data_IF_656974325978
#
_entry.id   IF_656974325978
#
_cell.length_a   1.000
_cell.length_b   1.000
_cell.length_c   1.000
_cell.angle_alpha   90.00
_cell.angle_beta   90.00
_cell.angle_gamma   90.00
#
_symmetry.space_group_name_H-M   'P 1'
#
loop_
_entity.id
_entity.type
_entity.pdbx_description
1 polymer ?
#
# COMPACT_ATOMS: atom_id res chain seq x y z
N UNK A 1 -8.24 -36.23 -18.49
CA UNK A 1 -8.85 -35.74 -16.78
C UNK A 1 -6.72 -35.64 -16.59
N UNK A 2 -6.87 -34.87 -15.81
CA UNK A 2 -5.33 -35.22 -14.55
C UNK A 2 -5.67 -35.40 -13.15
N UNK A 3 -5.22 -36.44 -12.67
CA UNK A 3 -5.60 -36.55 -11.42
C UNK A 3 -4.97 -35.23 -10.68
N UNK A 4 -6.27 -35.01 -9.99
CA UNK A 4 -5.93 -34.00 -8.68
C UNK A 4 -5.29 -34.35 -7.26
N UNK A 5 -3.93 -34.84 -7.44
CA UNK A 5 -3.44 -35.56 -6.32
C UNK A 5 -3.27 -34.49 -4.92
N UNK A 6 -3.34 -33.19 -4.99
CA UNK A 6 -3.47 -32.02 -4.41
C UNK A 6 -4.42 -32.17 -3.16
N UNK A 7 -5.90 -32.92 -3.68
CA UNK A 7 -6.90 -33.05 -2.86
C UNK A 7 -6.67 -34.47 -1.85
N UNK A 8 -6.24 -35.48 -2.04
CA UNK A 8 -5.88 -36.38 -1.84
C UNK A 8 -4.61 -36.32 -0.66
N UNK A 9 -3.71 -35.11 -0.86
CA UNK A 9 -2.13 -35.31 -0.32
C UNK A 9 -1.86 -34.26 -0.04
N UNK A 10 -2.89 -32.67 0.30
CA UNK A 10 -2.22 -31.54 0.31
C UNK A 10 -1.11 -31.19 0.90
N UNK A 11 -0.39 -31.66 1.69
CA UNK A 11 1.22 -31.32 2.41
C UNK A 11 2.29 -32.31 1.41
N UNK A 12 1.47 -33.02 0.31
CA UNK A 12 2.96 -33.38 -0.59
C UNK A 12 3.19 -32.43 -1.44
N UNK A 13 4.95 -32.26 -1.52
CA UNK A 13 5.91 -31.51 -2.34
C UNK A 13 6.38 -31.80 -3.57
N UNK A 14 5.93 -32.73 -3.58
CA UNK A 14 6.51 -33.40 -5.39
C UNK A 14 5.73 -35.14 -5.55
N UNK A 15 5.66 -35.10 -6.82
CA UNK A 15 5.15 -36.58 -7.23
C UNK A 15 5.85 -36.46 -8.37
N UNK A 16 6.13 -38.27 -8.89
CA UNK A 16 6.34 -38.24 -10.19
C UNK A 16 4.78 -38.04 -11.30
N UNK A 17 5.16 -37.86 -12.30
CA UNK A 17 3.57 -37.74 -12.99
C UNK A 17 4.51 -37.96 -14.65
N UNK A 18 3.42 -38.64 -15.29
CA UNK A 18 3.88 -38.20 -17.13
C UNK A 18 3.37 -37.26 -17.57
N UNK A 19 4.33 -36.49 -18.67
CA UNK A 19 3.75 -35.73 -19.53
C UNK A 19 2.58 -35.84 -20.37
N UNK A 20 1.39 -35.49 -20.53
CA UNK A 20 0.46 -35.89 -20.91
C UNK A 20 0.32 -35.45 -22.68
N UNK A 21 0.69 -33.94 -22.73
CA UNK A 21 0.86 -32.76 -23.71
C UNK A 21 1.80 -31.69 -23.28
N UNK A 22 2.34 -31.22 -24.57
CA UNK A 22 3.45 -30.72 -24.38
C UNK A 22 3.16 -29.02 -25.31
N UNK A 23 2.74 -28.00 -24.74
CA UNK A 23 2.39 -26.73 -25.75
C UNK A 23 3.19 -25.61 -25.67
N UNK A 24 3.57 -24.57 -26.39
CA UNK A 24 4.29 -23.44 -26.28
C UNK A 24 3.66 -22.95 -24.81
N UNK A 25 2.85 -23.09 -24.49
CA UNK A 25 2.09 -22.35 -22.96
C UNK A 25 2.30 -23.11 -21.83
N UNK A 26 3.01 -24.25 -21.92
CA UNK A 26 3.41 -25.40 -20.43
C UNK A 26 3.15 -26.48 -21.06
N UNK A 27 2.87 -27.60 -20.23
CA UNK A 27 2.86 -28.96 -19.57
C UNK A 27 1.15 -29.35 -19.31
N UNK A 28 1.00 -30.21 -19.95
CA UNK A 28 -0.15 -31.21 -18.97
C UNK A 28 0.56 -32.51 -18.63
N UNK A 29 -0.27 -32.95 -17.20
CA UNK A 29 0.52 -34.26 -16.55
C UNK A 29 -0.41 -35.03 -16.48
N UNK A 30 -0.53 -36.70 -16.16
CA UNK A 30 -1.35 -36.69 -15.76
C UNK A 30 -1.86 -37.14 -14.45
N UNK A 31 -0.90 -36.71 -13.49
CA UNK A 31 -1.18 -35.92 -12.13
C UNK A 31 -0.86 -34.92 -11.84
N UNK A 32 -0.85 -33.98 -10.77
CA UNK A 32 0.05 -32.99 -10.50
C UNK A 32 -0.53 -32.60 -8.73
N UNK A 33 0.79 -32.31 -7.87
CA UNK A 33 0.63 -31.75 -6.66
C UNK A 33 0.18 -30.41 -6.65
N UNK A 34 0.10 -29.54 -7.95
CA UNK A 34 -0.33 -28.35 -8.15
C UNK A 34 -1.38 -28.05 -7.70
N UNK A 35 -2.01 -26.99 -7.79
CA UNK A 35 -3.40 -26.39 -7.35
C UNK A 35 -3.58 -25.07 -7.93
N UNK A 36 -4.94 -25.62 -9.00
CA UNK A 36 -4.42 -24.37 -9.95
C UNK A 36 -5.19 -23.41 -9.46
N UNK A 37 -5.29 -21.97 -10.11
CA UNK A 37 -5.99 -20.81 -9.68
C UNK A 37 -7.74 -20.85 -9.48
N UNK A 38 -8.51 -21.03 -8.19
CA UNK A 38 -9.21 -21.29 -8.19
C UNK A 38 -9.99 -20.85 -6.82
N UNK A 39 -11.28 -20.09 -6.81
CA UNK A 39 -12.01 -19.59 -5.70
C UNK A 39 -11.16 -18.51 -4.51
N UNK A 40 -10.74 -18.09 -5.64
CA UNK A 40 -9.38 -16.47 -5.06
C UNK A 40 -8.60 -17.00 -4.46
N UNK A 41 -7.84 -18.08 -4.43
CA UNK A 41 -6.83 -18.87 -4.13
C UNK A 41 -5.77 -18.80 -5.54
N UNK A 42 -4.58 -18.00 -5.94
CA UNK A 42 -3.56 -18.38 -6.95
C UNK A 42 -3.46 -20.06 -7.09
N UNK A 43 -2.73 -20.06 -8.22
CA UNK A 43 -2.36 -21.42 -8.53
C UNK A 43 -1.16 -21.05 -8.08
N UNK A 44 -0.63 -22.78 -8.33
CA UNK A 44 0.95 -23.06 -7.65
C UNK A 44 1.99 -22.73 -8.80
N UNK A 45 3.29 -22.60 -7.91
CA UNK A 45 4.02 -22.64 -8.58
C UNK A 45 5.57 -23.41 -8.22
N UNK A 46 6.44 -23.88 -9.20
CA UNK A 46 7.52 -24.64 -8.72
C UNK A 46 8.39 -25.22 -9.62
N UNK A 47 8.35 -26.87 -9.78
CA UNK A 47 9.65 -27.19 -10.66
C UNK A 47 9.00 -27.75 -11.75
N UNK A 48 9.08 -28.42 -12.86
CA UNK A 48 9.33 -29.51 -13.30
C UNK A 48 11.09 -29.89 -13.93
N UNK A 49 11.23 -31.33 -13.54
CA UNK A 49 13.03 -31.65 -13.82
C UNK A 49 13.40 -30.58 -13.40
N UNK A 50 13.42 -29.76 -12.44
CA UNK A 50 14.08 -28.80 -12.14
C UNK A 50 13.99 -27.42 -13.17
N UNK A 51 12.96 -27.32 -14.44
CA UNK A 51 12.30 -26.18 -14.88
C UNK A 51 11.96 -25.56 -14.09
N UNK A 52 11.23 -24.35 -13.82
CA UNK A 52 10.18 -23.43 -13.40
C UNK A 52 9.22 -23.68 -13.53
N UNK A 53 8.25 -23.52 -13.57
CA UNK A 53 6.47 -23.35 -13.97
C UNK A 53 6.14 -21.99 -13.22
N UNK A 54 5.61 -21.21 -13.97
CA UNK A 54 5.32 -20.18 -12.96
C UNK A 54 4.15 -19.53 -12.70
N UNK A 55 2.85 -20.74 -12.46
CA UNK A 55 1.81 -20.85 -12.71
C UNK A 55 0.96 -22.14 -12.35
N UNK A 56 -0.21 -22.28 -12.26
CA UNK A 56 -0.92 -23.58 -12.27
C UNK A 56 -2.25 -23.25 -12.57
N UNK A 57 -2.85 -23.15 -14.15
CA UNK A 57 -4.36 -22.82 -14.37
C UNK A 57 -5.13 -23.95 -14.92
N UNK A 58 -6.78 -24.11 -14.66
CA UNK A 58 -7.32 -25.05 -15.07
C UNK A 58 -7.65 -24.62 -16.46
N UNK A 59 -7.68 -25.53 -17.51
CA UNK A 59 -8.19 -25.61 -18.78
C UNK A 59 -8.73 -26.69 -19.18
N UNK A 60 -10.22 -26.45 -19.05
CA UNK A 60 -11.13 -27.79 -19.16
C UNK A 60 -11.53 -28.77 -17.84
N UNK A 61 -11.22 -29.94 -18.50
CA UNK A 61 -10.92 -31.23 -17.43
C UNK A 61 -9.57 -31.20 -17.46
N UNK A 62 -8.75 -30.41 -18.01
CA UNK A 62 -6.94 -30.85 -17.30
C UNK A 62 -6.51 -29.40 -16.75
N UNK A 63 -4.93 -29.56 -16.26
CA UNK A 63 -4.03 -28.71 -15.69
C UNK A 63 -2.92 -28.52 -16.58
N UNK A 64 -2.91 -27.35 -16.69
CA UNK A 64 -2.33 -26.39 -17.50
C UNK A 64 -0.70 -25.94 -16.50
N UNK A 65 0.18 -26.35 -16.76
CA UNK A 65 1.46 -25.74 -15.44
C UNK A 65 2.36 -24.83 -16.80
N UNK A 66 2.18 -23.74 -16.36
CA UNK A 66 2.49 -22.43 -17.27
C UNK A 66 4.49 -22.57 -16.86
N UNK A 67 4.94 -22.30 -18.22
CA UNK A 67 6.08 -22.77 -18.73
C UNK A 67 6.70 -21.89 -19.73
N UNK A 68 8.01 -21.53 -19.10
CA UNK A 68 8.61 -20.54 -20.62
C UNK A 68 9.45 -21.34 -21.34
N UNK A 69 9.86 -22.44 -21.08
CA UNK A 69 10.51 -23.20 -21.90
C UNK A 69 10.54 -24.81 -21.67
N UNK A 70 9.65 -25.10 -22.64
CA UNK A 70 9.31 -26.72 -22.71
C UNK A 70 9.84 -27.57 -23.74
N UNK A 71 11.37 -27.01 -24.05
CA UNK A 71 12.01 -27.51 -25.51
C UNK A 71 12.32 -29.25 -24.83
N UNK A 72 12.75 -29.13 -23.63
CA UNK A 72 13.07 -30.37 -22.92
C UNK A 72 12.19 -31.55 -22.56
N UNK A 73 10.64 -31.59 -23.24
CA UNK A 73 10.05 -32.57 -22.51
C UNK A 73 9.10 -33.16 -23.70
N UNK A 74 8.94 -34.25 -23.99
CA UNK A 74 7.91 -35.00 -24.94
C UNK A 74 6.60 -35.54 -24.09
N UNK A 75 5.77 -35.94 -24.90
CA UNK A 75 4.68 -36.50 -24.53
C UNK A 75 5.09 -37.74 -24.05
N UNK A 76 4.48 -38.52 -23.03
CA UNK A 76 5.36 -39.63 -22.36
C UNK A 76 6.11 -39.75 -21.27
N UNK A 77 6.81 -38.43 -21.42
CA UNK A 77 8.31 -38.48 -20.18
C UNK A 77 7.24 -38.69 -19.15
N UNK A 78 8.37 -39.53 -18.08
CA UNK A 78 7.97 -39.32 -16.53
C UNK A 78 9.02 -38.40 -15.95
N UNK A 79 8.68 -37.74 -15.47
CA UNK A 79 8.65 -36.20 -15.13
C UNK A 79 8.28 -36.33 -13.20
N UNK A 80 8.90 -35.78 -12.34
CA UNK A 80 9.51 -34.98 -11.30
C UNK A 80 8.47 -33.95 -10.96
N UNK A 81 7.07 -33.13 -10.62
CA UNK A 81 6.97 -32.08 -10.55
C UNK A 81 7.07 -32.00 -8.72
N UNK A 82 7.62 -30.56 -9.13
CA UNK A 82 8.20 -29.86 -7.36
C UNK A 82 7.33 -28.46 -6.70
N UNK A 83 6.65 -28.76 -5.82
CA UNK A 83 5.73 -27.51 -5.42
C UNK A 83 6.76 -26.56 -5.21
N UNK A 84 6.92 -25.32 -5.29
CA UNK A 84 7.13 -23.92 -3.81
C UNK A 84 6.26 -23.66 -2.88
N UNK A 85 7.17 -24.91 -2.00
CA UNK A 85 6.30 -25.20 -0.63
C UNK A 85 5.97 -23.68 0.12
N UNK A 86 6.88 -22.93 0.08
CA UNK A 86 6.56 -21.63 0.93
C UNK A 86 5.55 -21.22 0.38
N UNK A 87 5.31 -20.54 -1.08
CA UNK A 87 3.91 -20.10 -1.66
C UNK A 87 2.92 -21.12 -1.43
N UNK A 88 2.90 -22.16 -1.65
CA UNK A 88 1.73 -23.07 -1.70
C UNK A 88 1.60 -22.80 -0.02
N UNK A 89 2.43 -23.45 0.74
CA UNK A 89 1.56 -23.01 2.68
C UNK A 89 1.13 -22.02 2.51
N UNK A 90 1.75 -20.85 2.78
CA UNK A 90 1.36 -19.28 2.67
C UNK A 90 0.08 -19.12 2.20
N UNK A 91 -0.18 -19.49 1.20
CA UNK A 91 -1.74 -19.28 0.58
C UNK A 91 -2.58 -20.64 1.16
N UNK A 92 -2.00 -21.60 1.61
CA UNK A 92 -3.13 -22.55 2.46
C UNK A 92 -3.14 -22.04 3.70
N UNK A 93 -2.27 -20.99 4.68
CA UNK A 93 -2.33 -20.54 5.75
C UNK A 93 -3.50 -19.36 5.55
N UNK A 94 -3.13 -18.17 4.44
CA UNK A 94 -3.94 -17.25 4.52
C UNK A 94 -5.76 -17.95 3.89
N UNK A 95 -6.08 -19.02 3.19
CA UNK A 95 -7.32 -19.48 2.85
C UNK A 95 -7.81 -20.01 4.12
N UNK A 96 -7.30 -20.73 4.92
CA UNK A 96 -7.81 -21.19 6.09
C UNK A 96 -8.32 -19.69 7.00
N UNK A 97 -7.30 -19.14 6.92
CA UNK A 97 -8.12 -17.23 7.91
C UNK A 97 -8.32 -16.96 7.51
N UNK A 98 -9.28 -16.96 6.01
CA UNK A 98 -9.92 -16.42 5.10
C UNK A 98 -11.42 -16.86 5.87
N UNK A 99 -11.51 -18.09 5.87
CA UNK A 99 -12.80 -19.11 6.66
C UNK A 99 -12.76 -18.82 7.90
N UNK A 100 -11.95 -19.14 8.56
CA UNK A 100 -11.80 -18.61 9.86
C UNK A 100 -12.42 -17.11 10.08
N UNK A 101 -12.24 -15.99 9.50
CA UNK A 101 -12.24 -14.49 9.64
C UNK A 101 -14.27 -14.84 9.30
N UNK A 102 -14.25 -15.28 8.08
CA UNK A 102 -15.67 -15.56 7.73
C UNK A 102 -16.63 -16.19 8.61
N UNK A 103 -16.12 -17.38 9.32
CA UNK A 103 -17.04 -17.94 9.76
C UNK A 103 -17.18 -16.78 11.18
N UNK A 104 -16.07 -16.53 12.04
CA UNK A 104 -16.51 -15.74 13.01
C UNK A 104 -17.32 -14.45 13.17
N UNK A 105 -17.25 -13.80 11.86
CA UNK A 105 -17.86 -12.77 11.40
C UNK A 105 -19.62 -13.14 11.15
N UNK A 106 -19.67 -14.34 10.74
CA UNK A 106 -21.28 -14.91 10.66
C UNK A 106 -21.66 -15.31 11.96
N UNK A 107 -20.88 -15.96 12.71
CA UNK A 107 -21.55 -16.59 13.36
C UNK A 107 -21.25 -15.46 14.47
N UNK A 108 -20.75 -14.53 15.42
CA UNK A 108 -20.22 -14.17 16.59
C UNK A 108 -20.84 -12.36 16.30
N UNK A 109 -20.96 -12.28 14.99
CA UNK A 109 -20.98 -10.68 14.82
C UNK A 109 -22.52 -10.25 13.44
N UNK A 110 -22.90 -11.45 12.87
CA UNK A 110 -23.98 -11.35 12.20
C UNK A 110 -23.37 -10.19 10.71
N UNK A 111 -22.43 -10.85 10.36
CA UNK A 111 -21.58 -9.83 9.23
C UNK A 111 -21.22 -10.72 8.13
N UNK A 112 -21.95 -11.05 7.45
CA UNK A 112 -22.02 -11.50 5.72
C UNK A 112 -20.81 -11.53 5.22
N UNK A 113 -20.18 -12.55 4.19
CA UNK A 113 -18.94 -12.54 3.65
C UNK A 113 -19.46 -12.37 1.84
N UNK A 114 -19.41 -10.94 1.25
CA UNK A 114 -19.87 -10.94 -0.48
C UNK A 114 -18.11 -11.43 -1.02
N UNK A 115 -17.18 -10.97 -1.20
CA UNK A 115 -16.03 -11.57 -1.68
C UNK A 115 -15.17 -11.48 -0.74
N UNK A 116 -13.86 -11.79 -1.51
CA UNK A 116 -12.18 -12.33 -0.53
C UNK A 116 -11.30 -12.72 -2.11
N UNK A 117 -10.40 -11.88 -1.51
CA UNK A 117 -9.16 -12.00 -2.23
C UNK A 117 -7.72 -11.96 -1.73
N UNK A 118 -6.91 -13.28 -2.13
CA UNK A 118 -6.04 -13.52 -1.47
C UNK A 118 -4.83 -12.92 -1.96
N UNK A 119 -4.14 -11.79 -2.01
CA UNK A 119 -3.46 -10.78 -2.61
C UNK A 119 -1.67 -11.92 -2.24
N UNK A 120 -0.90 -10.91 -2.41
CA UNK A 120 0.57 -11.20 -2.38
C UNK A 120 0.57 -10.84 -0.83
N UNK A 121 0.38 -9.57 -0.53
CA UNK A 121 0.62 -9.05 1.08
C UNK A 121 -0.43 -9.05 1.60
N UNK A 122 -1.86 -9.22 1.28
CA UNK A 122 -3.01 -8.69 2.20
C UNK A 122 -4.28 -10.07 1.45
N UNK A 123 -4.47 -10.01 2.87
CA UNK A 123 -6.25 -10.79 2.17
C UNK A 123 -7.36 -9.65 2.46
N UNK A 124 -7.94 -10.10 1.70
CA UNK A 124 -9.38 -9.04 1.89
C UNK A 124 -10.40 -9.63 2.07
N UNK A 125 -11.50 -9.19 2.92
CA UNK A 125 -12.95 -9.66 2.96
C UNK A 125 -13.75 -8.61 2.70
N UNK A 126 -14.94 -8.55 1.64
CA UNK A 126 -15.54 -8.10 1.28
C UNK A 126 -17.29 -7.81 1.87
N UNK A 127 -17.42 -7.49 2.85
CA UNK A 127 -18.51 -7.81 3.92
C UNK A 127 -19.94 -7.29 2.99
N UNK A 128 -21.11 -7.64 4.21
CA UNK A 128 -22.70 -7.42 3.60
C UNK A 128 -22.78 -5.86 4.12
N UNK A 129 -22.03 -5.14 4.55
CA UNK A 129 -22.34 -4.41 5.44
C UNK A 129 -21.56 -3.01 5.04
N UNK A 130 -22.70 -1.77 5.57
CA UNK A 130 -22.27 -0.46 4.74
C UNK A 130 -21.13 0.62 6.31
N UNK A 131 -21.17 -0.24 7.45
CA UNK A 131 -20.26 -0.06 8.47
C UNK A 131 -20.20 -1.31 9.37
N UNK A 132 -18.81 -0.98 9.92
CA UNK A 132 -18.33 -1.71 11.10
C UNK A 132 -17.37 -0.69 12.25
N UNK A 133 -17.97 -0.82 13.39
CA UNK A 133 -16.57 -0.34 14.20
C UNK A 133 -15.68 -0.98 14.18
N UNK A 134 -14.28 0.02 14.12
CA UNK A 134 -13.21 -0.54 14.56
C UNK A 134 -13.37 -1.71 15.73
N UNK A 135 -13.36 -1.40 16.67
CA UNK A 135 -13.49 -2.45 18.22
C UNK A 135 -14.01 -3.45 18.07
N UNK A 136 -14.93 -4.14 16.90
CA UNK A 136 -15.32 -5.24 16.36
C UNK A 136 -14.36 -5.67 15.64
N UNK A 137 -13.63 -4.88 15.04
CA UNK A 137 -12.89 -5.99 13.76
C UNK A 137 -11.86 -5.90 14.80
N UNK A 138 -11.32 -5.09 15.41
CA UNK A 138 -9.91 -5.55 16.81
C UNK A 138 -10.60 -6.96 17.44
N UNK A 139 -11.79 -7.11 17.84
CA UNK A 139 -11.86 -7.87 18.86
C UNK A 139 -12.26 -9.26 18.04
N UNK A 140 -12.32 -9.29 16.78
CA UNK A 140 -12.38 -10.22 15.55
C UNK A 140 -11.33 -10.78 15.61
N UNK A 141 -9.97 -9.84 15.31
CA UNK A 141 -8.54 -10.28 15.29
C UNK A 141 -8.22 -11.37 16.74
N UNK A 142 -8.83 -10.81 17.86
CA UNK A 142 -8.29 -11.50 19.26
C UNK A 142 -9.27 -12.59 19.33
N UNK A 143 -10.32 -12.83 18.79
CA UNK A 143 -11.31 -14.36 18.47
C UNK A 143 -10.90 -15.09 17.58
N UNK A 144 -10.44 -14.55 16.21
CA UNK A 144 -9.54 -15.21 15.50
C UNK A 144 -8.49 -16.18 16.05
N UNK A 145 -7.52 -14.64 16.71
CA UNK A 145 -6.23 -15.60 17.32
C UNK A 145 -6.08 -16.70 18.63
N UNK A 146 -7.12 -16.38 19.16
CA UNK A 146 -8.03 -17.25 20.40
C UNK A 146 -7.87 -18.70 19.48
N UNK A 147 -8.82 -18.59 18.63
CA UNK A 147 -8.93 -19.84 17.42
C UNK A 147 -7.81 -20.82 17.27
N UNK A 148 -6.92 -19.73 16.71
CA UNK A 148 -5.58 -20.40 16.16
C UNK A 148 -4.63 -21.03 17.59
N UNK A 149 -4.91 -20.14 18.67
CA UNK A 149 -4.85 -20.82 19.86
C UNK A 149 -4.94 -22.55 20.37
N UNK A 150 -6.30 -22.18 19.92
CA UNK A 150 -7.21 -23.57 20.44
C UNK A 150 -6.63 -24.77 19.49
N UNK A 151 -6.46 -24.66 18.10
CA UNK A 151 -6.06 -25.46 16.99
C UNK A 151 -7.14 -26.37 16.83
N UNK A 152 -7.94 -25.78 15.77
CA UNK A 152 -9.41 -26.22 15.63
C UNK A 152 -9.04 -27.44 14.22
N UNK A 153 -9.51 -28.48 14.37
CA UNK A 153 -9.05 -29.71 13.06
C UNK A 153 -10.26 -28.94 12.05
N UNK A 154 -8.93 -28.73 10.75
CA UNK A 154 -9.60 -28.56 9.69
C UNK A 154 -9.64 -29.85 8.62
N UNK A 155 -10.81 -30.25 7.97
CA UNK A 155 -10.79 -31.67 7.30
C UNK A 155 -12.27 -31.05 6.37
N UNK A 156 -12.25 -31.96 5.48
CA UNK A 156 -13.05 -32.09 4.21
C UNK A 156 -14.05 -33.12 4.40
N UNK A 157 -15.40 -32.67 3.99
CA UNK A 157 -16.38 -33.76 3.75
C UNK A 157 -16.68 -33.64 2.10
N UNK A 158 -16.92 -34.88 1.42
CA UNK A 158 -17.26 -34.94 0.24
C UNK A 158 -19.04 -35.51 0.67
N UNK A 159 -19.81 -34.57 -0.36
CA UNK A 159 -21.39 -35.31 -0.33
C UNK A 159 -21.72 -34.62 -1.50
N UNK A 160 -23.11 -35.18 -1.76
CA UNK A 160 -24.11 -34.78 -2.50
C UNK A 160 -24.87 -33.37 -2.60
N UNK A 161 -25.03 -32.43 -3.71
CA UNK A 161 -25.43 -31.27 -3.48
C UNK A 161 -26.97 -31.53 -1.99
N UNK A 162 -27.86 -32.62 -2.42
CA UNK A 162 -28.98 -32.11 -1.93
C UNK A 162 -28.25 -32.87 0.02
N UNK A 163 -27.50 -33.00 0.08
CA UNK A 163 -27.30 -33.45 1.54
C UNK A 163 -26.47 -32.02 1.76
N UNK A 164 -25.91 -31.63 1.08
CA UNK A 164 -24.71 -30.09 1.41
C UNK A 164 -26.30 -28.65 1.47
N UNK A 165 -26.61 -28.93 1.05
CA UNK A 165 -27.80 -27.95 1.08
C UNK A 165 -28.59 -27.74 2.75
N UNK A 166 -29.11 -29.08 3.33
CA UNK A 166 -29.17 -29.77 4.56
C UNK A 166 -28.44 -29.08 5.66
N UNK A 167 -26.83 -28.72 5.51
CA UNK A 167 -26.25 -28.33 6.58
C UNK A 167 -26.55 -27.12 6.83
N UNK A 168 -27.48 -25.97 6.52
CA UNK A 168 -27.50 -25.11 6.85
C UNK A 168 -25.95 -23.79 6.57
N UNK A 169 -24.94 -23.91 5.60
CA UNK A 169 -24.32 -23.71 4.79
C UNK A 169 -24.42 -22.07 5.36
N UNK A 170 -23.48 -20.85 5.86
CA UNK A 170 -23.48 -19.73 5.76
C UNK A 170 -23.16 -19.13 3.93
N UNK A 171 -23.51 -19.62 3.12
CA UNK A 171 -23.52 -18.96 1.80
C UNK A 171 -23.75 -20.31 0.99
N UNK A 172 -24.88 -20.35 -0.13
CA UNK A 172 -25.77 -20.75 -1.30
C UNK A 172 -24.25 -21.62 -1.99
N UNK A 173 -24.36 -22.81 -2.25
CA UNK A 173 -23.79 -23.73 -2.82
C UNK A 173 -24.07 -23.49 -4.04
N UNK A 174 -23.21 -22.99 -4.96
CA UNK A 174 -22.91 -22.60 -6.23
C UNK A 174 -22.52 -23.89 -8.07
N UNK A 175 -22.39 -24.94 -6.81
CA UNK A 175 -21.77 -25.92 -7.67
C UNK A 175 -22.99 -26.79 -8.18
N UNK A 176 -23.12 -27.72 -9.24
CA UNK A 176 -23.87 -28.71 -9.76
C UNK A 176 -23.18 -30.44 -8.91
N UNK A 177 -23.59 -31.26 -8.59
CA UNK A 177 -22.96 -32.68 -8.51
C UNK A 177 -22.23 -32.66 -7.34
N UNK A 178 -21.04 -33.08 -6.76
CA UNK A 178 -20.60 -33.42 -5.35
C UNK A 178 -20.35 -32.56 -5.39
N UNK A 179 -20.28 -32.03 -3.73
CA UNK A 179 -20.03 -30.96 -3.11
C UNK A 179 -18.65 -31.33 -2.05
N UNK A 180 -17.72 -30.59 -2.13
CA UNK A 180 -16.75 -30.50 -1.12
C UNK A 180 -17.07 -29.64 0.06
N UNK A 181 -16.79 -29.77 0.97
CA UNK A 181 -17.09 -29.02 2.18
C UNK A 181 -15.98 -29.20 3.10
N UNK A 182 -15.52 -27.59 3.27
CA UNK A 182 -14.35 -27.31 3.77
C UNK A 182 -14.88 -27.33 5.57
N UNK A 183 -14.49 -28.04 6.65
CA UNK A 183 -15.06 -27.49 8.05
C UNK A 183 -13.60 -27.21 9.09
N UNK A 184 -13.83 -26.20 9.70
CA UNK A 184 -13.03 -25.80 10.92
C UNK A 184 -13.92 -26.23 12.14
N UNK A 185 -13.48 -27.21 12.99
CA UNK A 185 -14.48 -27.96 13.65
C UNK A 185 -14.74 -26.63 14.38
N UNK A 186 -16.52 -26.79 14.71
CA UNK A 186 -16.69 -25.83 15.96
C UNK A 186 -16.81 -24.11 15.59
N UNK A 187 -16.46 -24.45 13.99
CA UNK A 187 -15.79 -22.75 13.82
C UNK A 187 -16.97 -22.36 12.82
N UNK A 188 -16.77 -23.29 11.23
CA UNK A 188 -17.27 -22.86 10.14
C UNK A 188 -17.50 -23.61 9.30
N UNK A 189 -18.07 -24.07 8.42
CA UNK A 189 -18.62 -25.00 7.18
C UNK A 189 -19.34 -24.44 5.91
N UNK A 190 -18.80 -24.75 4.82
CA UNK A 190 -18.77 -24.46 3.51
C UNK A 190 -18.05 -24.82 2.63
N UNK A 191 -18.65 -24.78 1.18
CA UNK A 191 -19.10 -25.00 -0.02
C UNK A 191 -17.28 -24.62 -0.42
N UNK A 192 -16.07 -25.28 -0.47
CA UNK A 192 -15.02 -24.78 -1.08
C UNK A 192 -13.75 -25.82 -1.53
N UNK A 193 -13.74 -25.56 -3.11
CA UNK A 193 -12.73 -26.35 -3.37
C UNK A 193 -11.15 -26.00 -3.46
N UNK A 194 -10.56 -25.17 -2.51
CA UNK A 194 -8.77 -24.66 -2.17
C UNK A 194 -8.49 -25.51 -1.17
N UNK A 195 -7.23 -25.30 -0.97
CA UNK A 195 -6.44 -26.29 -0.30
C UNK A 195 -6.11 -25.17 1.23
N UNK A 196 -6.37 -26.14 2.35
CA UNK A 196 -6.26 -25.63 3.78
C UNK A 196 -4.97 -26.16 4.66
N UNK A 197 -4.59 -25.35 5.10
CA UNK A 197 -3.73 -26.00 6.24
C UNK A 197 -4.75 -27.08 7.62
N UNK A 198 -4.51 -28.64 8.15
CA UNK A 198 -4.78 -29.39 8.93
C UNK A 198 -5.45 -28.62 10.31
N UNK A 199 -4.99 -27.94 10.64
CA UNK A 199 -5.41 -27.11 11.51
C UNK A 199 -5.21 -25.59 11.29
N UNK A 200 -6.16 -24.86 12.43
CA UNK A 200 -6.09 -23.35 12.22
C UNK A 200 -4.77 -23.07 12.99
N UNK A 201 -4.40 -23.92 14.26
CA UNK A 201 -2.88 -23.55 14.53
C UNK A 201 -1.69 -23.51 13.84
N UNK A 202 -1.91 -24.20 12.55
CA UNK A 202 -0.87 -24.10 11.48
C UNK A 202 -1.05 -22.07 10.74
N UNK A 203 -1.83 -21.61 11.20
CA UNK A 203 -2.20 -20.14 10.43
C UNK A 203 -1.23 -19.58 10.93
N UNK A 204 -1.23 -19.40 12.30
CA UNK A 204 0.35 -18.99 13.20
C UNK A 204 -0.27 -17.58 13.71
N UNK A 205 -0.77 -16.70 12.74
CA UNK A 205 -1.21 -15.26 12.87
C UNK A 205 -2.34 -14.40 12.51
N UNK A 206 -2.74 -14.12 13.20
CA UNK A 206 -3.54 -12.71 12.01
C UNK A 206 -3.75 -11.71 12.39
N UNK A 207 -3.48 -10.26 11.79
CA UNK A 207 -3.52 -9.33 12.27
C UNK A 207 -4.82 -8.20 11.75
N UNK A 208 -5.51 -7.46 12.28
CA UNK A 208 -5.98 -6.62 11.19
C UNK A 208 -4.96 -5.74 10.75
N UNK A 209 -5.21 -5.22 9.22
CA UNK A 209 -4.87 -4.10 8.84
C UNK A 209 -5.20 -2.91 8.45
N UNK A 210 -6.61 -2.91 8.85
CA UNK A 210 -7.57 -1.76 8.09
C UNK A 210 -8.30 -1.69 7.57
N UNK A 211 -9.53 -0.96 6.92
CA UNK A 211 -10.82 -1.23 6.29
C UNK A 211 -10.64 -0.10 5.16
N UNK A 212 -11.50 -0.41 4.40
CA UNK A 212 -11.75 0.62 3.13
C UNK A 212 -13.29 0.55 2.96
N UNK A 213 -13.75 1.14 2.45
CA UNK A 213 -15.30 1.35 1.31
C UNK A 213 -15.31 1.09 0.28
N UNK A 214 -15.67 0.18 -0.32
CA UNK A 214 -15.74 -0.49 -1.46
C UNK A 214 -17.39 -0.64 -2.20
N UNK A 215 -18.33 0.22 -3.26
CA UNK A 215 -19.27 0.14 -3.04
C UNK A 215 -20.51 0.09 -2.53
N UNK A 216 -20.15 0.45 -0.84
CA UNK A 216 -21.18 0.84 -0.18
C UNK A 216 -20.88 -0.38 0.81
N UNK A 217 -20.10 -1.04 0.96
CA UNK A 217 -19.47 -1.96 1.64
C UNK A 217 -18.17 -2.22 2.67
N UNK A 218 -18.48 -2.17 3.43
CA UNK A 218 -16.84 -2.61 4.14
C UNK A 218 -15.93 -3.64 3.71
N UNK A 219 -14.99 -3.25 2.66
CA UNK A 219 -13.86 -4.23 3.25
C UNK A 219 -12.97 -3.98 4.24
N UNK A 220 -12.70 -5.57 4.27
CA UNK A 220 -11.97 -5.53 5.72
C UNK A 220 -10.30 -6.04 5.11
N UNK A 221 -9.23 -5.72 5.97
CA UNK A 221 -7.86 -5.94 5.19
C UNK A 221 -7.24 -6.91 6.48
N UNK A 222 -6.51 -7.41 5.75
CA UNK A 222 -6.26 -8.75 7.33
C UNK A 222 -4.37 -9.29 6.61
N UNK A 223 -3.68 -9.39 7.42
CA UNK A 223 -2.21 -10.40 7.29
C UNK A 223 -2.33 -11.39 7.78
N UNK A 224 -1.99 -12.68 7.34
CA UNK A 224 -1.98 -13.55 8.04
C UNK A 224 -0.20 -14.27 8.19
N UNK A 225 0.12 -15.29 8.84
CA UNK A 225 1.18 -16.19 8.83
C UNK A 225 2.47 -15.00 9.18
N UNK A 226 2.97 -15.68 8.31
CA UNK A 226 4.45 -15.20 7.90
C UNK A 226 4.62 -13.61 8.10
N UNK A 227 3.23 -13.18 7.33
CA UNK A 227 2.86 -11.30 6.74
C UNK A 227 2.84 -10.96 7.79
N UNK A 228 1.80 -11.25 8.83
CA UNK A 228 1.48 -10.56 10.31
C UNK A 228 2.95 -10.44 11.00
N UNK A 229 3.70 -11.73 10.60
CA UNK A 229 5.13 -11.72 11.81
C UNK A 229 5.74 -10.56 11.08
N UNK A 230 5.91 -10.70 9.61
CA UNK A 230 6.95 -9.50 9.31
C UNK A 230 6.22 -7.67 9.26
N UNK A 231 5.27 -8.17 9.25
CA UNK A 231 4.75 -6.70 9.22
C UNK A 231 4.98 -6.33 10.46
N UNK A 232 4.98 -6.89 12.05
CA UNK A 232 5.10 -6.80 13.31
C UNK A 232 6.40 -6.64 13.37
N UNK A 233 7.62 -7.23 13.05
CA UNK A 233 8.64 -6.77 13.00
C UNK A 233 9.38 -5.62 11.99
N UNK A 234 8.63 -5.14 11.21
CA UNK A 234 8.94 -4.04 10.21
C UNK A 234 8.70 -2.97 11.04
N UNK A 235 7.16 -3.06 12.12
CA UNK A 235 6.62 -2.18 12.83
C UNK A 235 6.91 -1.85 14.15
N UNK A 236 8.23 -2.50 14.74
CA UNK A 236 9.17 -2.65 15.68
C UNK A 236 10.16 -1.67 15.79
N UNK A 237 10.77 -2.39 14.26
CA UNK A 237 11.68 -1.62 13.76
C UNK A 237 12.00 -0.31 13.27
N UNK A 238 10.84 0.65 13.23
CA UNK A 238 10.27 1.78 12.48
C UNK A 238 9.77 2.42 14.18
N UNK A 239 9.27 2.03 15.19
CA UNK A 239 8.80 2.56 16.43
C UNK A 239 10.27 2.95 17.02
N UNK A 240 11.13 1.75 17.06
CA UNK A 240 12.51 1.61 17.44
C UNK A 240 13.40 2.93 16.78
N UNK A 241 13.66 2.97 15.40
CA UNK A 241 13.99 4.03 14.46
C UNK A 241 13.26 5.27 14.99
N UNK A 242 12.02 6.15 15.50
CA UNK A 242 11.32 6.98 16.06
C UNK A 242 11.53 7.52 17.37
N UNK A 243 12.16 6.40 18.14
CA UNK A 243 12.41 6.29 19.27
C UNK A 243 13.72 6.94 18.82
N UNK A 244 14.64 6.88 18.85
CA UNK A 244 16.16 6.81 18.57
C UNK A 244 16.23 8.09 17.95
N UNK A 245 15.49 8.70 17.01
CA UNK A 245 15.51 9.63 15.96
C UNK A 245 15.04 11.21 16.87
N UNK A 246 14.06 10.83 18.12
CA UNK A 246 12.91 11.79 18.57
C UNK A 246 13.88 12.07 20.59
N UNK A 247 15.00 10.68 20.53
CA UNK A 247 15.65 10.77 22.02
C UNK A 247 14.33 10.40 22.90
N UNK A 248 13.35 9.72 22.64
CA UNK A 248 12.35 9.19 23.52
C UNK A 248 11.95 7.60 23.57
N UNK A 249 11.15 7.44 24.92
CA UNK A 249 10.68 6.36 25.32
C UNK A 249 9.58 5.47 23.90
N UNK A 250 9.90 4.72 23.72
CA UNK A 250 8.24 4.08 23.37
C UNK A 250 6.91 4.81 23.44
N UNK A 251 6.60 4.75 24.52
CA UNK A 251 5.53 5.28 25.69
C UNK A 251 5.11 6.82 25.36
N UNK A 252 6.41 7.78 24.56
CA UNK A 252 6.33 9.42 24.35
C UNK A 252 6.64 9.17 23.74
N UNK A 253 6.85 8.73 22.26
CA UNK A 253 7.09 8.91 21.01
C UNK A 253 6.58 9.99 20.45
N UNK A 254 4.92 9.64 20.76
CA UNK A 254 3.92 10.77 20.42
C UNK A 254 4.22 12.33 20.88
N UNK A 255 3.88 12.43 22.01
CA UNK A 255 4.61 13.53 22.78
C UNK A 255 5.61 14.31 22.45
N UNK A 256 6.97 13.66 22.16
CA UNK A 256 8.23 13.96 21.46
C UNK A 256 7.71 14.92 20.47
N UNK A 257 6.68 14.20 19.15
CA UNK A 257 6.66 14.60 17.92
C UNK A 257 5.54 15.69 17.76
N UNK A 258 4.78 15.67 18.68
CA UNK A 258 4.36 16.97 18.96
C UNK A 258 4.17 18.65 19.54
N UNK A 259 5.02 17.92 20.30
CA UNK A 259 6.21 19.19 21.12
C UNK A 259 7.14 19.78 19.83
N UNK A 260 8.22 18.78 19.10
CA UNK A 260 8.96 19.28 18.08
C UNK A 260 8.26 19.96 17.05
N UNK A 261 6.86 19.63 16.58
CA UNK A 261 6.00 19.86 15.71
C UNK A 261 5.93 21.24 16.03
N UNK A 262 5.12 21.52 18.17
CA UNK A 262 5.03 22.87 18.13
C UNK A 262 6.25 23.73 18.22
N UNK A 263 7.43 23.52 18.48
CA UNK A 263 8.21 24.05 18.55
C UNK A 263 9.09 24.78 17.37
N UNK A 264 9.11 23.54 15.93
CA UNK A 264 8.92 24.43 14.68
C UNK A 264 8.15 25.58 14.23
N UNK A 265 7.04 25.30 14.27
CA UNK A 265 5.90 26.33 14.40
C UNK A 265 6.50 27.46 14.77
N UNK A 266 6.66 27.57 16.50
CA UNK A 266 7.52 28.84 17.11
C UNK A 266 8.45 29.44 16.41
N UNK A 267 9.51 28.18 16.22
CA UNK A 267 10.65 28.97 15.35
C UNK A 267 10.53 29.90 14.52
N UNK A 268 9.25 29.40 13.15
CA UNK A 268 9.39 29.86 12.21
C UNK A 268 8.78 30.74 12.54
N UNK A 269 7.76 31.69 13.33
CA UNK A 269 7.11 32.47 13.84
C UNK A 269 7.70 33.59 14.15
N UNK A 270 8.69 33.17 15.28
CA UNK A 270 9.62 33.82 15.86
C UNK A 270 10.91 34.76 14.41
N UNK A 271 10.88 33.82 13.74
CA UNK A 271 12.20 33.76 12.34
C UNK A 271 11.37 35.14 11.61
N UNK A 272 10.44 34.41 11.37
CA UNK A 272 9.36 35.51 10.28
C UNK A 272 9.50 36.92 10.86
N UNK A 273 9.06 36.79 12.52
CA UNK A 273 8.88 38.51 13.12
C UNK A 273 10.08 38.75 13.09
N UNK A 274 11.75 38.48 13.14
CA UNK A 274 12.81 39.10 13.59
C UNK A 274 13.27 39.37 11.95
N UNK A 275 12.43 38.60 10.87
CA UNK A 275 12.80 39.15 9.59
C UNK A 275 11.98 40.51 9.40
N UNK A 276 10.81 40.33 9.27
CA UNK A 276 9.75 41.50 9.57
C UNK A 276 10.80 42.68 10.32
N UNK A 277 11.04 42.61 11.39
CA UNK A 277 11.69 43.65 12.22
C UNK A 277 13.16 44.05 11.36
N UNK A 278 13.78 43.10 11.21
CA UNK A 278 14.79 43.69 10.43
C UNK A 278 14.80 44.65 8.85
N UNK A 279 13.69 44.17 8.64
CA UNK A 279 13.07 44.72 6.99
C UNK A 279 12.57 46.29 7.68
N UNK A 280 11.91 46.29 9.01
CA UNK A 280 11.55 47.55 9.12
C UNK A 280 12.62 48.76 9.72
N UNK A 281 13.60 47.93 10.64
CA UNK A 281 14.63 48.69 10.70
C UNK A 281 15.55 49.21 9.08
N UNK A 282 15.79 48.58 8.53
CA UNK A 282 16.45 48.69 6.92
C UNK A 282 15.88 49.56 6.22
N UNK A 283 14.67 49.73 6.43
CA UNK A 283 13.83 51.17 5.61
C UNK A 283 14.19 51.98 6.34
N UNK A 284 13.65 52.26 7.48
CA UNK A 284 13.87 53.25 8.26
C UNK A 284 15.47 54.15 8.67
N UNK A 285 16.35 53.36 8.24
CA UNK A 285 17.67 53.72 8.39
C UNK A 285 17.83 54.69 6.95
N UNK A 286 17.28 55.01 6.41
CA UNK A 286 17.14 55.60 5.36
C UNK A 286 18.04 55.30 4.02
N UNK A 287 17.79 53.78 3.70
CA UNK A 287 18.54 52.86 2.57
C UNK A 287 17.94 53.52 1.33
N UNK A 288 18.95 53.13 0.65
CA UNK A 288 18.87 53.50 -1.12
C UNK A 288 17.32 52.86 -1.55
N UNK A 289 16.41 53.13 -2.68
CA UNK A 289 15.30 53.02 -2.64
C UNK A 289 15.48 51.61 -3.76
N UNK A 290 16.94 51.51 -4.18
CA UNK A 290 17.17 50.38 -4.89
C UNK A 290 18.42 49.63 -3.77
N UNK A 291 18.35 48.08 -3.51
CA UNK A 291 18.90 47.72 -2.42
C UNK A 291 19.00 46.42 -2.64
N UNK A 292 19.63 45.43 -2.50
CA UNK A 292 20.05 43.94 -2.17
C UNK A 292 18.91 43.78 -0.07
N UNK A 293 18.73 43.14 -0.29
CA UNK A 293 18.30 42.44 1.44
C UNK A 293 18.49 40.70 1.68
N UNK A 294 19.10 40.86 3.10
CA UNK A 294 19.58 39.97 3.62
C UNK A 294 18.27 39.30 4.17
N UNK A 295 16.97 39.81 4.19
CA UNK A 295 15.60 39.69 4.65
C UNK A 295 14.91 39.07 3.13
N UNK A 296 14.02 38.02 3.40
CA UNK A 296 13.09 37.75 2.71
C UNK A 296 12.71 38.71 2.10
N UNK A 297 12.24 38.81 0.92
CA UNK A 297 11.22 39.87 0.21
C UNK A 297 9.49 40.11 0.85
N UNK A 298 8.80 39.13 1.21
CA UNK A 298 7.72 38.93 2.00
C UNK A 298 7.74 39.64 3.10
N UNK A 299 9.37 39.93 4.10
CA UNK A 299 8.90 40.92 5.00
C UNK A 299 8.97 41.91 4.97
N UNK A 300 9.17 42.70 3.93
CA UNK A 300 9.03 43.81 3.22
C UNK A 300 7.78 44.18 3.35
N UNK A 301 6.68 43.45 3.07
CA UNK A 301 5.69 44.01 2.05
C UNK A 301 4.47 44.71 3.11
N UNK A 302 4.47 44.34 4.39
CA UNK A 302 3.80 45.17 5.56
C UNK A 302 4.33 46.38 5.97
N UNK A 303 5.56 46.68 5.60
CA UNK A 303 6.46 47.87 5.74
C UNK A 303 6.20 48.90 4.66
N UNK A 304 5.81 48.85 3.20
CA UNK A 304 6.04 49.30 2.12
C UNK A 304 5.02 50.03 2.29
N UNK A 305 4.60 51.56 2.19
CA UNK A 305 3.48 52.47 2.38
C UNK A 305 3.14 53.34 2.02
N UNK A 306 4.85 53.81 1.70
CA UNK A 306 4.85 55.01 0.46
C UNK A 306 6.35 55.22 0.04
N UNK A 307 6.75 55.75 -1.02
CA UNK A 307 8.06 55.68 -1.84
C UNK A 307 7.94 54.99 -2.79
N UNK A 308 9.13 54.33 -3.63
CA UNK A 308 9.36 53.80 -4.87
C UNK A 308 10.44 52.90 -4.57
N UNK A 309 10.60 51.49 -4.48
CA UNK A 309 11.40 50.53 -3.71
C UNK A 309 11.62 49.49 -5.03
N UNK A 310 13.00 49.42 -4.87
CA UNK A 310 13.09 48.31 -6.06
C UNK A 310 14.60 46.94 -4.86
N UNK A 311 13.46 46.32 -4.19
CA UNK A 311 14.79 45.27 -3.38
C UNK A 311 15.09 43.93 -4.05
N UNK A 312 15.66 43.40 -4.03
CA UNK A 312 16.43 42.36 -4.31
C UNK A 312 16.31 41.55 -2.89
N UNK A 313 16.74 40.11 -3.32
CA UNK A 313 16.92 38.74 -2.15
C UNK A 313 17.61 37.86 -3.00
N UNK A 314 18.52 36.85 -3.01
CA UNK A 314 18.86 35.82 -2.92
C UNK A 314 18.89 34.11 -1.89
N UNK A 315 17.81 33.97 -2.53
CA UNK A 315 18.07 32.15 -1.73
C UNK A 315 17.90 31.38 -2.37
N UNK A 316 19.23 30.03 -2.20
CA UNK A 316 19.29 28.91 -2.81
C UNK A 316 19.88 29.42 -4.32
N UNK A 317 20.54 30.31 -4.24
CA UNK A 317 21.06 30.83 -5.94
C UNK A 317 20.28 31.41 -6.94
N UNK A 318 18.86 31.57 -6.32
CA UNK A 318 17.59 32.70 -7.31
C UNK A 318 17.42 34.05 -6.78
N UNK A 319 17.74 34.81 -7.62
CA UNK A 319 16.92 35.83 -7.08
C UNK A 319 15.91 36.75 -7.41
N UNK A 320 15.56 36.75 -6.10
CA UNK A 320 14.24 37.33 -5.99
C UNK A 320 14.15 38.84 -6.34
N UNK A 321 12.99 39.53 -6.44
CA UNK A 321 12.94 40.91 -6.90
C UNK A 321 11.32 41.30 -6.60
N UNK A 322 11.37 42.57 -6.05
CA UNK A 322 10.29 43.37 -5.64
C UNK A 322 10.35 44.51 -5.46
N UNK A 323 9.08 45.02 -6.33
CA UNK A 323 9.05 46.74 -6.92
C UNK A 323 8.17 46.84 -6.53
N UNK A 324 8.26 47.95 -5.61
CA UNK A 324 6.73 49.26 -4.94
C UNK A 324 6.70 50.45 -5.27
N UNK A 325 5.67 50.69 -6.17
CA UNK A 325 5.57 51.96 -6.80
C UNK A 325 4.20 52.06 -7.89
N UNK A 326 4.54 53.08 -9.07
CA UNK A 326 3.42 53.03 -9.53
C UNK A 326 3.45 52.06 -10.54
N UNK A 327 2.06 51.82 -11.44
CA UNK A 327 1.85 51.02 -13.01
C UNK A 327 2.98 51.69 -14.10
N UNK A 328 2.98 52.80 -14.17
CA UNK A 328 3.49 53.24 -15.04
C UNK A 328 5.21 53.16 -14.30
N UNK A 329 5.85 53.32 -13.57
CA UNK A 329 6.97 53.08 -13.74
C UNK A 329 7.71 51.48 -13.68
N UNK A 330 6.49 50.52 -12.96
CA UNK A 330 6.79 49.43 -13.68
C UNK A 330 6.51 49.35 -14.55
N UNK A 331 5.67 49.78 -15.59
CA UNK A 331 5.48 49.30 -17.19
C UNK A 331 7.37 49.88 -17.79
N UNK A 332 8.02 50.61 -17.57
CA UNK A 332 9.16 50.12 -17.74
C UNK A 332 10.38 49.44 -17.42
N UNK A 333 10.11 48.82 -16.04
CA UNK A 333 10.84 47.92 -16.15
C UNK A 333 10.42 46.37 -17.13
N UNK A 334 8.77 46.65 -17.11
CA UNK A 334 8.94 45.30 -17.64
C UNK A 334 8.86 45.62 -19.71
N UNK A 335 9.30 46.94 -20.05
CA UNK A 335 9.93 47.21 -20.98
C UNK A 335 11.26 46.76 -21.30
N UNK A 336 11.57 46.35 -20.56
CA UNK A 336 13.56 45.67 -20.45
C UNK A 336 13.03 44.65 -19.87
N UNK A 337 12.29 44.21 -19.76
CA UNK A 337 12.05 42.48 -18.78
C UNK A 337 12.81 41.41 -19.49
N UNK A 338 13.11 41.32 -20.84
CA UNK A 338 13.97 40.28 -21.46
C UNK A 338 15.39 40.54 -20.92
N UNK A 339 15.80 41.56 -21.47
CA UNK A 339 17.16 41.93 -20.72
C UNK A 339 17.49 41.79 -19.00
N UNK A 340 16.39 42.07 -17.92
CA UNK A 340 16.81 42.08 -16.89
C UNK A 340 15.78 40.59 -16.50
N UNK A 341 15.71 39.75 -17.07
CA UNK A 341 15.59 38.47 -17.36
C UNK A 341 14.54 38.01 -15.83
N UNK A 342 12.83 38.88 -15.91
CA UNK A 342 12.79 39.35 -15.12
C UNK A 342 11.40 38.17 -15.73
N UNK A 343 10.95 37.70 -14.58
CA UNK A 343 9.93 36.51 -14.73
C UNK A 343 8.76 37.28 -13.36
N UNK A 344 7.46 37.34 -13.54
CA UNK A 344 7.14 37.51 -12.36
C UNK A 344 5.95 38.46 -13.04
N UNK A 345 5.35 39.11 -11.78
CA UNK A 345 4.21 40.27 -12.16
C UNK A 345 3.80 40.76 -10.48
N UNK A 346 2.49 41.54 -10.83
CA UNK A 346 1.99 41.85 -10.02
C UNK A 346 0.53 43.05 -10.21
N UNK A 347 0.21 43.96 -8.94
CA UNK A 347 -0.81 44.81 -9.52
C UNK A 347 0.24 46.37 -8.23
N UNK A 348 -0.31 47.06 -8.79
CA UNK A 348 0.09 48.30 -8.08
C UNK A 348 -0.31 48.76 -6.59
N UNK A 349 0.22 48.61 -5.76
CA UNK A 349 1.84 48.95 -5.99
C UNK A 349 2.50 48.01 -5.76
N UNK A 350 2.36 46.76 -5.94
CA UNK A 350 3.60 45.82 -5.76
C UNK A 350 3.73 44.76 -6.84
N UNK A 351 4.51 44.69 -6.86
CA UNK A 351 5.37 44.04 -8.04
C UNK A 351 6.34 42.86 -7.28
N UNK A 352 6.04 41.49 -7.86
CA UNK A 352 7.75 40.79 -7.20
C UNK A 352 7.46 39.24 -8.34
N UNK A 353 8.77 39.00 -8.05
CA UNK A 353 9.37 37.84 -9.29
C UNK A 353 10.70 37.39 -9.05
N UNK A 354 11.56 36.65 -10.22
CA UNK A 354 12.53 35.98 -10.21
C UNK A 354 13.38 36.87 -11.39
N UNK A 355 14.45 36.73 -10.80
CA UNK A 355 15.73 36.98 -12.34
C UNK A 355 16.76 36.18 -12.31
N UNK A 356 16.84 35.68 -13.61
CA UNK A 356 18.04 35.04 -13.76
C UNK A 356 19.46 35.70 -13.58
N UNK A 357 19.66 37.02 -13.52
CA UNK A 357 21.06 37.85 -13.61
C UNK A 357 21.34 38.02 -11.50
N UNK A 358 22.27 38.13 -11.45
CA UNK A 358 22.52 38.15 -9.85
C UNK A 358 22.45 39.69 -9.35
N UNK A 359 22.03 40.03 -8.06
CA UNK A 359 21.49 41.20 -7.48
C UNK A 359 22.31 42.52 -8.02
N UNK A 360 23.83 42.30 -7.99
CA UNK A 360 24.77 43.12 -8.31
C UNK A 360 23.94 43.79 -9.41
N UNK A 361 23.95 42.55 -11.14
CA UNK A 361 23.79 43.33 -12.10
C UNK A 361 22.64 43.58 -12.33
N UNK A 362 21.68 43.38 -11.83
CA UNK A 362 20.47 43.51 -11.92
C UNK A 362 19.72 44.96 -11.39
N UNK A 363 20.30 45.33 -9.74
CA UNK A 363 20.31 46.19 -9.08
C UNK A 363 20.72 47.45 -10.00
N UNK A 364 22.03 47.52 -10.48
CA UNK A 364 22.67 48.38 -11.32
C UNK A 364 21.54 48.39 -12.98
N UNK A 365 21.60 47.64 -13.53
CA UNK A 365 20.38 47.55 -14.94
C UNK A 365 19.27 48.96 -14.38
N UNK A 366 18.42 47.82 -13.20
CA UNK A 366 17.18 48.66 -12.84
C UNK A 366 17.50 50.05 -12.56
N UNK A 367 18.63 50.43 -12.01
CA UNK A 367 19.20 51.66 -11.50
C UNK A 367 19.25 53.03 -12.58
N UNK A 368 19.89 51.97 -13.91
CA UNK A 368 19.97 52.72 -15.22
C UNK A 368 18.38 53.21 -15.37
N UNK A 369 17.51 52.01 -15.80
CA UNK A 369 16.35 51.93 -15.94
C UNK A 369 15.28 53.48 -15.82
N UNK A 370 15.47 53.33 -14.38
CA UNK A 370 14.15 54.11 -13.12
C UNK A 370 15.26 56.02 -13.19
N UNK A 371 16.06 55.87 -13.60
CA UNK A 371 16.71 57.47 -13.75
C UNK A 371 15.96 58.09 -14.38
#
# INVERSE_FOLDING_TARGET
MTEMYYYKEPYAKSISATVTAVTPKGLYLSRTVSYPEGGGQPGDRGWIEGVPYSDTLHEGDEILHVMKDTSRFKAGDTVTITLDWEHRYDYMQQHTAQHLLSGLMFTNHGIGTLSVHQGEDILTIETDRGEIEEDVLLKLEDEANRAINEGHRVYYREMSHSEAEGLGLRRSIKVDGDVRIVVIEGVDMIACGGIHTASTSEIGEICYAGSEMIRGHVRTIWRTGERAKAKRRSDAALVKGLSALLSAREDSILAAAERLAEENRQLKWTLKAAEEKGAEILLASGCDSLFSSPYPLSAFQPHLKDGEYFITHTESGRTGWLFFGSQERFALLKKEAAALALKGGGRAPLFQGVSALSEEVLLESVREILR
#
